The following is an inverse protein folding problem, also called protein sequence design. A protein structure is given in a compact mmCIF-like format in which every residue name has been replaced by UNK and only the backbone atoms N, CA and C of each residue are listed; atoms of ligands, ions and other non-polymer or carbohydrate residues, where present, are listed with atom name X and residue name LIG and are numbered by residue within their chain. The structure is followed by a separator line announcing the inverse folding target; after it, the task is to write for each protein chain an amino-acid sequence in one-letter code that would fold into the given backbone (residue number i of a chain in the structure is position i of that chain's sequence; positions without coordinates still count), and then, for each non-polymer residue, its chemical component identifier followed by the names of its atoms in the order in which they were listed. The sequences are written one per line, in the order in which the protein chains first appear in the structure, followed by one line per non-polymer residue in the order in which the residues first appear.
data_IF_469015489353
#
_entry.id   IF_469015489353
#
_cell.length_a   1.000
_cell.length_b   1.000
_cell.length_c   1.000
_cell.angle_alpha   90.00
_cell.angle_beta   90.00
_cell.angle_gamma   90.00
#
_symmetry.space_group_name_H-M   'P 1'
#
loop_
_entity.id
_entity.type
_entity.pdbx_description
1 polymer ?
#
# COMPACT_ATOMS: atom_id res chain seq x y z
N UNK A 1 23.45 11.23 -9.42
CA UNK A 1 23.40 12.50 -8.81
C UNK A 1 22.22 12.38 -7.36
N UNK A 2 22.77 12.32 -5.87
CA UNK A 2 21.98 11.22 -4.63
C UNK A 2 20.98 12.78 -4.20
N UNK A 3 19.71 12.36 -4.18
CA UNK A 3 18.75 13.84 -3.87
C UNK A 3 18.62 13.84 -2.12
N UNK A 4 19.91 13.37 -1.45
CA UNK A 4 19.59 13.38 -0.04
C UNK A 4 21.07 14.16 0.14
N UNK A 5 20.48 15.38 0.38
CA UNK A 5 20.78 16.75 1.15
C UNK A 5 20.29 17.96 0.33
N UNK A 6 19.32 18.25 0.94
CA UNK A 6 18.69 19.97 1.30
C UNK A 6 18.80 20.02 2.46
N UNK A 7 19.63 20.97 2.20
CA UNK A 7 20.19 21.93 3.09
C UNK A 7 18.92 22.64 3.76
N UNK A 8 18.56 22.75 4.46
CA UNK A 8 17.56 23.55 5.70
C UNK A 8 17.92 25.09 5.12
N UNK A 9 16.57 25.29 4.96
CA UNK A 9 16.43 26.79 4.07
C UNK A 9 16.34 26.80 2.11
N UNK A 10 16.02 25.20 1.67
CA UNK A 10 16.50 25.21 0.64
C UNK A 10 14.76 25.41 0.01
N UNK A 11 15.05 26.98 -1.06
CA UNK A 11 13.24 27.42 -1.02
C UNK A 11 12.52 26.30 -2.23
N UNK A 12 11.26 25.98 -1.90
CA UNK A 12 10.19 25.17 -2.84
C UNK A 12 10.62 25.06 -4.25
N UNK A 13 10.28 26.40 -4.51
CA UNK A 13 10.75 26.77 -6.25
C UNK A 13 11.83 25.98 -6.55
N UNK A 14 13.10 26.19 -5.98
CA UNK A 14 14.59 25.25 -6.02
C UNK A 14 14.17 23.92 -5.55
N UNK A 15 13.76 23.16 -5.13
CA UNK A 15 13.55 21.78 -5.11
C UNK A 15 12.27 21.32 -6.13
N UNK A 16 11.51 21.68 -6.66
CA UNK A 16 10.74 21.75 -7.54
C UNK A 16 11.28 21.56 -9.10
N UNK A 17 12.36 22.95 -9.45
CA UNK A 17 13.08 22.76 -10.34
C UNK A 17 14.01 21.63 -10.69
N UNK A 18 14.68 21.47 -9.30
CA UNK A 18 15.44 20.13 -9.25
C UNK A 18 15.00 18.90 -9.81
N UNK A 19 13.92 18.73 -9.33
CA UNK A 19 13.05 17.81 -9.41
C UNK A 19 12.69 16.95 -10.77
N UNK A 20 12.18 18.33 -11.35
CA UNK A 20 11.98 18.46 -12.95
C UNK A 20 13.00 18.28 -13.86
N UNK A 21 14.25 18.64 -13.40
CA UNK A 21 15.36 18.16 -14.15
C UNK A 21 16.02 17.06 -14.21
N UNK A 22 15.89 16.53 -12.94
CA UNK A 22 16.20 15.01 -12.68
C UNK A 22 15.25 14.12 -13.27
N UNK A 23 13.93 14.55 -13.37
CA UNK A 23 13.12 13.28 -14.28
C UNK A 23 12.79 13.69 -15.85
N UNK A 24 13.91 14.66 -16.23
CA UNK A 24 14.07 14.96 -17.72
C UNK A 24 15.42 14.35 -18.18
N UNK A 25 16.39 14.44 -17.13
CA UNK A 25 17.52 13.97 -17.20
C UNK A 25 17.92 12.25 -17.15
N UNK A 26 17.11 11.92 -16.12
CA UNK A 26 17.25 10.31 -16.01
C UNK A 26 16.65 9.44 -17.07
N UNK A 27 17.74 8.26 -17.05
CA UNK A 27 17.37 7.50 -18.56
C UNK A 27 16.43 6.40 -17.80
N UNK A 28 16.27 6.08 -16.59
CA UNK A 28 15.35 4.99 -16.03
C UNK A 28 14.09 5.55 -16.46
N UNK A 29 13.00 4.45 -16.15
CA UNK A 29 11.58 4.79 -16.41
C UNK A 29 11.08 5.51 -15.07
N UNK A 30 10.08 6.24 -14.80
CA UNK A 30 9.56 6.93 -14.00
C UNK A 30 7.96 7.24 -13.67
N UNK A 31 7.14 7.34 -13.36
CA UNK A 31 5.99 6.98 -12.70
C UNK A 31 5.93 8.62 -11.64
N UNK A 32 4.81 9.74 -12.49
CA UNK A 32 4.59 10.75 -11.59
C UNK A 32 3.56 11.01 -11.10
N UNK A 33 2.46 10.48 -9.82
CA UNK A 33 1.21 10.68 -9.25
C UNK A 33 1.03 12.04 -8.93
N UNK A 34 0.32 13.01 -9.58
CA UNK A 34 -0.34 13.94 -8.86
C UNK A 34 -1.91 13.66 -8.48
N UNK A 35 -2.28 13.27 -7.36
CA UNK A 35 -3.17 12.99 -6.55
C UNK A 35 -4.41 14.22 -6.43
N UNK A 36 -5.44 13.99 -6.71
CA UNK A 36 -6.58 15.50 -6.44
C UNK A 36 -6.29 16.55 -6.63
N UNK A 37 -5.61 16.35 -7.78
CA UNK A 37 -5.83 17.61 -8.78
C UNK A 37 -6.92 18.60 -8.62
N UNK A 38 -7.00 20.20 -8.10
CA UNK A 38 -8.70 20.53 -8.40
C UNK A 38 -8.02 21.56 -10.19
N UNK A 39 -6.82 21.91 -10.12
CA UNK A 39 -6.51 23.44 -11.27
C UNK A 39 -5.58 22.44 -11.87
N UNK A 40 -5.58 23.23 -13.21
CA UNK A 40 -4.31 22.50 -13.84
C UNK A 40 -2.97 23.56 -13.54
N UNK A 41 -3.15 24.63 -13.41
CA UNK A 41 -1.74 25.03 -12.43
C UNK A 41 -1.03 25.02 -11.00
N UNK A 42 -2.19 24.18 -10.19
CA UNK A 42 -1.42 23.34 -9.27
C UNK A 42 -0.73 21.98 -9.56
N UNK A 43 -0.85 21.29 -11.08
CA UNK A 43 -0.01 20.56 -11.33
C UNK A 43 1.29 21.18 -12.34
N UNK A 44 0.68 22.26 -13.26
CA UNK A 44 1.90 22.16 -14.10
C UNK A 44 3.20 22.85 -13.35
N UNK A 45 3.17 22.96 -12.29
CA UNK A 45 4.54 23.41 -11.94
C UNK A 45 5.35 22.94 -11.95
N UNK A 46 5.00 21.05 -11.80
CA UNK A 46 5.52 20.19 -11.12
C UNK A 46 6.04 18.74 -12.75
N UNK A 47 5.17 19.18 -13.31
CA UNK A 47 5.56 18.69 -14.49
C UNK A 47 6.64 18.91 -15.47
N UNK A 48 7.24 18.45 -15.70
CA UNK A 48 8.52 18.77 -16.89
C UNK A 48 7.41 18.72 -18.09
N UNK A 49 8.60 20.19 -18.81
CA UNK A 49 8.71 20.50 -20.04
C UNK A 49 9.02 19.23 -20.83
N UNK A 50 8.11 19.23 -22.40
CA UNK A 50 8.66 17.97 -23.11
C UNK A 50 8.42 16.72 -22.76
N UNK A 51 7.52 15.52 -22.20
CA UNK A 51 7.32 14.80 -21.31
C UNK A 51 7.54 13.44 -22.22
N UNK A 52 7.34 14.07 -23.46
CA UNK A 52 7.02 13.27 -24.81
C UNK A 52 8.95 12.23 -25.03
N UNK A 53 9.62 13.24 -24.69
CA UNK A 53 10.88 12.77 -25.10
C UNK A 53 11.66 12.23 -23.71
N UNK A 54 10.76 12.03 -22.51
CA UNK A 54 11.40 11.31 -21.45
C UNK A 54 10.37 9.95 -21.44
N UNK A 55 11.22 8.63 -20.78
CA UNK A 55 10.60 7.34 -20.10
C UNK A 55 9.68 7.91 -18.89
N UNK A 56 9.25 8.47 -18.97
CA UNK A 56 8.35 9.02 -17.87
C UNK A 56 6.83 9.14 -17.97
N UNK A 57 6.42 8.46 -17.54
CA UNK A 57 4.49 8.59 -17.49
C UNK A 57 4.05 9.41 -16.12
N UNK A 58 3.17 11.11 -16.31
CA UNK A 58 1.87 11.40 -15.57
C UNK A 58 0.81 10.86 -15.03
N UNK A 59 0.61 10.20 -14.10
CA UNK A 59 -0.76 9.81 -13.97
C UNK A 59 -1.18 11.17 -13.00
N UNK A 60 -2.92 11.79 -13.70
CA UNK A 60 -3.14 13.21 -12.47
C UNK A 60 -4.53 12.52 -12.34
N UNK A 61 -5.05 12.68 -10.83
CA UNK A 61 -6.46 11.91 -10.69
C UNK A 61 -6.87 13.60 -10.41
N UNK A 62 -8.48 13.43 -10.50
CA UNK A 62 -8.76 14.73 -10.30
C UNK A 62 -10.76 14.36 -10.12
N UNK A 63 -11.33 15.15 -8.78
CA UNK A 63 -12.67 15.44 -9.04
C UNK A 63 -13.08 16.33 -10.27
N UNK A 64 -12.70 17.16 -10.50
CA UNK A 64 -13.17 18.08 -11.62
C UNK A 64 -12.94 17.87 -13.23
N UNK A 65 -14.70 17.12 -13.58
CA UNK A 65 -14.21 16.71 -15.21
C UNK A 65 -13.94 17.61 -16.28
N UNK A 66 -13.84 18.95 -15.52
CA UNK A 66 -13.38 20.36 -16.13
C UNK A 66 -11.56 19.98 -16.38
N UNK A 67 -10.96 19.45 -15.80
CA UNK A 67 -9.87 19.76 -15.49
C UNK A 67 -9.24 19.22 -16.70
N UNK A 68 -8.27 20.12 -17.88
CA UNK A 68 -8.17 19.99 -18.96
C UNK A 68 -6.08 20.57 -18.69
N UNK A 69 -5.72 20.02 -19.49
CA UNK A 69 -4.20 20.10 -19.65
C UNK A 69 -4.00 21.43 -21.08
N UNK A 70 -3.14 22.41 -20.95
CA UNK A 70 -3.64 23.67 -21.86
C UNK A 70 -3.08 22.67 -23.70
N UNK A 71 -2.19 22.15 -23.13
CA UNK A 71 -1.80 21.63 -24.37
C UNK A 71 -2.02 19.36 -23.73
N UNK A 72 -2.37 18.98 -25.34
CA UNK A 72 -2.54 17.75 -24.75
C UNK A 72 -1.24 17.05 -25.45
N UNK A 73 -0.15 16.05 -25.15
CA UNK A 73 0.11 15.61 -25.26
C UNK A 73 -0.01 14.25 -26.58
N UNK A 74 1.01 13.97 -27.26
CA UNK A 74 0.12 12.74 -28.39
C UNK A 74 -0.24 11.43 -27.59
N UNK A 75 0.36 11.42 -26.38
CA UNK A 75 0.37 10.07 -25.84
C UNK A 75 -0.36 10.52 -24.29
N UNK A 76 -1.47 11.13 -24.89
CA UNK A 76 -2.35 11.55 -23.78
C UNK A 76 -3.96 10.73 -23.53
N UNK A 77 -4.45 10.09 -22.62
CA UNK A 77 -4.97 9.48 -22.30
C UNK A 77 -6.15 10.35 -20.61
N UNK A 78 -7.55 9.99 -21.17
CA UNK A 78 -8.38 10.29 -20.19
C UNK A 78 -9.39 9.24 -19.88
N UNK A 79 -9.26 8.87 -18.54
CA UNK A 79 -10.16 7.57 -18.45
C UNK A 79 -11.24 8.31 -17.41
N UNK A 80 -12.43 8.53 -17.54
CA UNK A 80 -13.51 8.97 -16.52
C UNK A 80 -13.67 7.79 -15.50
N UNK A 81 -13.80 7.53 -14.81
CA UNK A 81 -13.86 7.01 -13.62
C UNK A 81 -15.61 6.76 -13.33
N UNK A 82 -16.45 5.62 -13.95
CA UNK A 82 -17.94 5.54 -13.38
C UNK A 82 -18.08 4.88 -12.00
N UNK A 83 -19.37 5.12 -11.17
CA UNK A 83 -19.89 4.36 -9.99
C UNK A 83 -19.59 2.82 -10.83
N UNK A 84 -18.99 1.84 -9.37
CA UNK A 84 -19.17 0.52 -9.83
C UNK A 84 -20.35 0.30 -9.48
N UNK A 85 -20.74 -0.79 -10.61
CA UNK A 85 -22.25 -1.26 -10.94
C UNK A 85 -22.66 -2.00 -9.60
N UNK A 86 -23.42 -2.13 -8.81
CA UNK A 86 -24.00 -2.89 -7.54
C UNK A 86 -23.50 -4.68 -7.36
N UNK A 87 -22.93 -5.44 -9.13
CA UNK A 87 -22.47 -6.64 -9.24
C UNK A 87 -21.08 -6.21 -8.68
N UNK A 88 -20.40 -5.74 -9.20
CA UNK A 88 -18.94 -5.32 -9.15
C UNK A 88 -18.48 -4.75 -7.78
N UNK A 89 -19.72 -3.80 -7.29
CA UNK A 89 -19.27 -3.70 -5.90
C UNK A 89 -19.62 -4.20 -4.98
N UNK A 90 -20.79 -5.21 -5.49
CA UNK A 90 -20.78 -6.55 -4.28
C UNK A 90 -19.79 -7.51 -4.59
N UNK A 91 -18.91 -7.23 -5.61
CA UNK A 91 -18.05 -8.85 -6.03
C UNK A 91 -16.88 -8.22 -5.02
N UNK A 92 -16.38 -6.71 -5.34
CA UNK A 92 -15.63 -6.32 -4.34
C UNK A 92 -15.02 -6.39 -2.96
N UNK A 93 -16.98 -6.18 -2.01
CA UNK A 93 -17.03 -6.48 -1.39
C UNK A 93 -17.02 -7.89 -0.51
N UNK A 94 -17.78 -8.23 -1.62
CA UNK A 94 -17.62 -9.84 -1.24
C UNK A 94 -16.05 -10.64 -1.28
N UNK A 95 -15.29 -10.33 -1.89
CA UNK A 95 -13.62 -10.83 -2.56
C UNK A 95 -12.97 -9.85 -0.69
N UNK A 96 -13.37 -8.65 -0.41
CA UNK A 96 -12.44 -8.34 0.85
C UNK A 96 -13.45 -8.98 1.94
N UNK A 97 -14.72 -9.05 2.04
CA UNK A 97 -15.47 -9.87 3.08
C UNK A 97 -14.72 -11.53 3.53
N UNK A 98 -14.67 -12.21 2.53
CA UNK A 98 -14.34 -13.82 2.52
C UNK A 98 -12.67 -13.62 2.82
N UNK A 99 -12.07 -12.61 2.31
CA UNK A 99 -10.73 -12.66 2.62
C UNK A 99 -10.25 -12.25 4.36
N UNK A 100 -11.56 -11.73 4.88
CA UNK A 100 -11.58 -10.82 6.29
C UNK A 100 -11.77 -12.29 7.12
N UNK A 101 -13.27 -12.79 7.24
CA UNK A 101 -13.50 -14.32 7.33
C UNK A 101 -12.36 -14.98 7.42
N UNK A 102 -11.87 -15.68 7.07
CA UNK A 102 -10.76 -16.33 6.96
C UNK A 102 -9.55 -15.88 7.63
N UNK A 103 -9.28 -14.74 7.86
CA UNK A 103 -8.42 -13.94 8.52
C UNK A 103 -8.63 -13.39 10.34
N UNK A 104 -9.89 -13.78 10.38
CA UNK A 104 -10.44 -13.76 11.98
C UNK A 104 -10.52 -14.98 12.33
N UNK A 105 -10.99 -16.10 11.50
CA UNK A 105 -11.02 -17.49 11.95
C UNK A 105 -9.31 -18.18 11.87
N UNK A 106 -8.49 -18.07 11.46
CA UNK A 106 -7.01 -18.42 11.37
C UNK A 106 -6.69 -17.68 12.54
N UNK A 107 -6.70 -16.22 12.52
CA UNK A 107 -6.13 -15.90 13.86
C UNK A 107 -6.73 -16.38 14.94
N UNK A 108 -8.12 -16.59 15.32
CA UNK A 108 -8.46 -16.98 16.53
C UNK A 108 -7.69 -18.56 16.51
N UNK A 109 -7.62 -19.47 15.48
CA UNK A 109 -7.23 -20.49 15.93
C UNK A 109 -5.58 -20.48 16.10
N UNK A 110 -4.90 -19.69 15.80
CA UNK A 110 -3.35 -19.11 16.05
C UNK A 110 -3.81 -18.72 17.48
N UNK A 111 -4.07 -17.75 17.73
CA UNK A 111 -4.32 -17.33 19.36
C UNK A 111 -4.38 -18.71 20.10
N UNK A 112 -5.68 -19.04 20.23
CA UNK A 112 -5.81 -20.86 20.82
C UNK A 112 -4.79 -21.28 20.94
N UNK A 113 -3.86 -21.98 19.73
CA UNK A 113 -2.50 -22.50 19.69
C UNK A 113 -1.58 -22.27 20.59
N UNK A 114 -1.75 -20.85 20.64
CA UNK A 114 -0.35 -19.66 21.77
C UNK A 114 -1.08 -20.44 23.45
N UNK A 115 -2.48 -20.06 23.38
CA UNK A 115 -3.16 -20.55 24.55
C UNK A 115 -2.64 -21.58 24.99
N UNK A 116 -3.13 -22.81 24.01
CA UNK A 116 -2.67 -24.18 24.37
C UNK A 116 -1.60 -24.96 25.14
N UNK A 117 -0.82 -24.21 24.23
CA UNK A 117 0.96 -24.06 24.22
C UNK A 117 1.26 -23.80 26.03
N UNK A 118 0.65 -22.38 25.81
CA UNK A 118 1.28 -21.86 27.13
C UNK A 118 0.61 -22.68 28.71
N UNK A 119 -0.53 -23.54 28.29
CA UNK A 119 -1.54 -24.44 29.30
C UNK A 119 -0.39 -26.02 29.52
N UNK A 120 0.01 -25.92 28.40
CA UNK A 120 1.55 -27.36 28.56
C UNK A 120 2.58 -27.22 28.75
N UNK A 121 3.02 -26.02 29.67
CA UNK A 121 4.53 -25.42 30.01
C UNK A 121 5.00 -25.73 28.75
N UNK A 122 4.61 -24.79 28.27
CA UNK A 122 5.54 -24.48 26.68
C UNK A 122 5.75 -25.31 25.58
N UNK A 123 5.23 -26.84 25.97
CA UNK A 123 5.43 -27.77 24.84
C UNK A 123 3.68 -27.60 23.95
N UNK A 124 3.74 -27.50 22.75
CA UNK A 124 2.54 -27.34 21.64
C UNK A 124 2.18 -28.96 21.70
N UNK A 125 0.74 -29.14 22.75
CA UNK A 125 0.39 -30.23 22.35
C UNK A 125 -0.23 -30.60 20.51
N UNK A 126 -0.26 -31.94 20.36
CA UNK A 126 -0.67 -32.13 18.94
C UNK A 126 -1.96 -31.27 18.11
N UNK A 127 -2.73 -31.30 19.24
CA UNK A 127 -4.17 -30.12 18.68
C UNK A 127 -3.54 -28.98 18.34
N UNK A 128 -2.84 -27.96 19.41
CA UNK A 128 -1.99 -26.80 19.36
C UNK A 128 -1.31 -26.86 18.15
N UNK A 129 -0.50 -27.47 17.51
CA UNK A 129 0.57 -27.92 16.28
C UNK A 129 -0.76 -27.95 15.05
N UNK A 130 -1.58 -28.75 15.15
CA UNK A 130 -2.84 -28.64 14.34
C UNK A 130 -2.95 -27.29 13.58
N UNK A 131 -3.52 -26.34 15.04
CA UNK A 131 -4.27 -25.30 14.82
C UNK A 131 -3.22 -23.92 14.28
N UNK A 132 -2.14 -24.84 14.95
CA UNK A 132 -0.95 -23.34 14.51
C UNK A 132 -0.89 -23.91 13.02
N UNK A 133 -0.18 -24.57 12.36
CA UNK A 133 0.05 -25.18 11.09
C UNK A 133 -1.61 -24.63 9.81
N UNK A 134 -2.24 -24.57 10.30
CA UNK A 134 -3.90 -24.80 9.33
C UNK A 134 -3.90 -22.99 8.95
N UNK A 135 -3.39 -22.39 10.31
CA UNK A 135 -3.73 -21.25 10.57
C UNK A 135 -2.67 -20.33 9.61
N UNK A 136 -1.40 -20.90 9.73
CA UNK A 136 -0.10 -20.48 8.91
C UNK A 136 -0.67 -20.83 7.21
N UNK A 137 -1.10 -21.56 7.11
CA UNK A 137 -1.46 -21.86 5.69
C UNK A 137 -2.74 -21.48 4.89
N UNK A 138 -3.43 -20.61 6.15
CA UNK A 138 -4.50 -19.71 5.43
C UNK A 138 -3.68 -18.39 5.57
N UNK A 139 -2.37 -17.97 6.52
CA UNK A 139 -1.65 -16.42 6.46
C UNK A 139 -0.77 -16.56 5.16
N UNK A 140 -0.36 -17.46 4.63
CA UNK A 140 0.90 -17.41 3.87
C UNK A 140 -0.67 -16.98 2.50
N UNK A 141 -1.65 -17.29 1.84
CA UNK A 141 -2.65 -17.48 1.11
C UNK A 141 -2.80 -15.99 1.26
N UNK A 142 -3.35 -15.23 2.94
CA UNK A 142 -3.61 -13.96 2.48
C UNK A 142 -2.56 -12.80 2.57
N UNK A 143 -1.51 -13.26 2.95
CA UNK A 143 -0.39 -12.14 2.52
C UNK A 143 0.40 -11.84 1.10
N UNK A 144 -0.30 -12.95 -0.03
CA UNK A 144 0.29 -12.88 -1.20
C UNK A 144 -0.90 -11.11 -1.71
N UNK A 145 -1.81 -11.10 -0.99
CA UNK A 145 -2.54 -9.66 -1.50
C UNK A 145 -2.20 -8.40 -0.63
N UNK A 146 -1.05 -8.72 0.48
CA UNK A 146 -0.66 -7.46 0.80
C UNK A 146 0.79 -7.74 1.64
N UNK A 147 1.73 -7.04 0.90
CA UNK A 147 2.81 -7.38 0.63
C UNK A 147 3.51 -6.74 2.00
N UNK A 148 4.05 -7.03 3.11
CA UNK A 148 4.56 -6.57 4.01
C UNK A 148 6.08 -7.03 4.18
N UNK A 149 6.95 -5.88 4.20
CA UNK A 149 8.51 -6.31 4.37
C UNK A 149 8.74 -5.98 5.18
N UNK A 150 9.84 -6.35 5.86
CA UNK A 150 10.53 -7.36 6.45
C UNK A 150 9.84 -7.61 8.25
N UNK A 151 9.00 -8.43 7.91
CA UNK A 151 8.03 -9.63 9.08
C UNK A 151 8.25 -10.92 8.83
N UNK A 152 9.27 -11.54 9.64
CA UNK A 152 9.30 -13.44 9.50
C UNK A 152 8.05 -13.90 9.62
N UNK A 153 7.87 -15.14 8.89
CA UNK A 153 7.18 -16.09 9.42
C UNK A 153 7.13 -16.32 10.72
N UNK A 154 7.64 -16.33 11.60
CA UNK A 154 7.84 -16.59 13.00
C UNK A 154 7.07 -15.52 13.60
N UNK A 155 6.96 -14.17 13.32
CA UNK A 155 5.73 -12.95 13.50
C UNK A 155 4.41 -13.57 13.16
N UNK A 156 3.87 -14.48 13.24
CA UNK A 156 2.66 -14.83 12.37
C UNK A 156 1.82 -13.88 12.98
N UNK A 157 1.42 -13.80 14.86
CA UNK A 157 1.35 -12.91 15.67
C UNK A 157 0.61 -11.43 14.78
N UNK A 158 1.62 -10.73 14.46
CA UNK A 158 1.79 -9.34 13.64
C UNK A 158 1.31 -9.51 12.48
N UNK A 159 1.33 -10.31 11.71
CA UNK A 159 1.01 -10.33 10.41
C UNK A 159 -0.66 -11.01 10.64
N UNK A 160 -1.28 -11.60 11.31
CA UNK A 160 -2.46 -11.37 11.26
C UNK A 160 -2.94 -10.03 11.98
N UNK A 161 -2.23 -9.25 13.00
CA UNK A 161 -2.97 -7.99 13.52
C UNK A 161 -2.80 -7.11 12.49
N UNK A 162 -1.53 -7.26 11.22
CA UNK A 162 -1.57 -6.51 10.54
C UNK A 162 -2.79 -6.71 9.11
N UNK A 163 -3.70 -7.95 8.91
CA UNK A 163 -4.96 -8.02 8.20
C UNK A 163 -6.41 -7.51 8.99
N UNK A 164 -6.23 -7.46 10.21
CA UNK A 164 -7.02 -7.05 11.01
C UNK A 164 -7.59 -5.13 9.97
N UNK A 165 -9.03 -5.50 10.01
CA UNK A 165 -9.48 -4.15 9.82
C UNK A 165 -9.15 -3.41 10.82
N UNK A 166 -8.68 -1.80 10.71
CA UNK A 166 -8.90 -0.84 11.34
C UNK A 166 -9.74 -0.19 12.18
N UNK A 167 -11.05 -0.36 12.25
CA UNK A 167 -12.40 0.09 12.68
C UNK A 167 -12.17 -0.37 13.94
N UNK A 168 -11.28 -0.22 15.39
CA UNK A 168 -11.28 -0.19 16.49
C UNK A 168 -9.90 -0.22 16.87
N UNK A 169 -9.00 -0.29 16.31
CA UNK A 169 -7.55 -0.47 16.67
C UNK A 169 -6.99 -1.99 16.16
N UNK A 170 -5.54 -1.57 16.29
CA UNK A 170 -4.56 -2.84 15.96
C UNK A 170 -3.81 -3.17 17.28
N UNK A 171 -4.48 -4.49 17.58
CA UNK A 171 -4.19 -5.42 18.95
C UNK A 171 -2.27 -5.52 19.16
N UNK A 172 -1.80 -4.43 18.85
CA UNK A 172 -0.12 -5.28 18.48
C UNK A 172 0.15 -5.48 19.99
N UNK A 173 0.18 -6.82 20.88
CA UNK A 173 0.72 -7.43 21.44
C UNK A 173 2.59 -6.85 21.69
N UNK A 174 3.42 -7.02 22.65
CA UNK A 174 4.33 -6.21 22.76
C UNK A 174 5.58 -6.52 21.75
N UNK A 175 5.21 -7.63 20.79
CA UNK A 175 6.48 -8.63 20.06
C UNK A 175 6.54 -7.23 18.63
N UNK A 176 5.58 -6.88 18.57
CA UNK A 176 6.43 -5.31 17.57
C UNK A 176 7.14 -4.40 17.85
N UNK A 177 7.48 -4.33 18.88
CA UNK A 177 8.50 -3.33 20.02
C UNK A 177 9.45 -3.50 19.86
N UNK A 178 10.23 -4.66 18.70
CA UNK A 178 11.26 -5.19 18.29
C UNK A 178 11.87 -4.23 16.82
N UNK A 179 10.69 -3.98 16.17
CA UNK A 179 10.83 -2.68 15.30
C UNK A 179 10.90 -1.44 15.29
N UNK A 180 9.97 -1.35 16.34
CA UNK A 180 10.29 0.55 16.31
C UNK A 180 11.58 0.85 17.51
N UNK A 181 11.69 1.89 16.15
CA UNK A 181 13.64 2.33 16.65
C UNK A 181 13.49 2.90 18.06
#
# INVERSE_FOLDING_TARGET
MSLASAASGTDQETLTRLGREFLKSTKARWLMILDNVDKWYHAESFVPMKTSVTMGSILITTRHQGLTAPSRPIDYYRQNLEELTNSEGRDLLLHGSALRKDAAVARSKFHLSIILTAQNGGKPPEEAQALARESRDVLSRLLVYDDIQGVREEDASALFDHLQPVFGGRWTETRLLKYVP
#
